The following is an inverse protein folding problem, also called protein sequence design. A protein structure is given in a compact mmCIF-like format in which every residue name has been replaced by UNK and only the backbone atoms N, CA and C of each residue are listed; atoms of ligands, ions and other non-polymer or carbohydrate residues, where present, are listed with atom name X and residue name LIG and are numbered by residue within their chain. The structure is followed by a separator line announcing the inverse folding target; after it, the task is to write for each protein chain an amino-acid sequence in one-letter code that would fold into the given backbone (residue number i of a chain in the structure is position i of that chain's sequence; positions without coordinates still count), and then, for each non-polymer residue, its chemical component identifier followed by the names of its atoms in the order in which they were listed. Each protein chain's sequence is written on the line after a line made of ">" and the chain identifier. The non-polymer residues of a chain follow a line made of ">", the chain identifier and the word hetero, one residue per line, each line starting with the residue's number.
data_IF_569936551435
#
_entry.id   IF_569936551435
#
_cell.length_a   1.000
_cell.length_b   1.000
_cell.length_c   1.000
_cell.angle_alpha   90.00
_cell.angle_beta   90.00
_cell.angle_gamma   90.00
#
_symmetry.space_group_name_H-M   'P 1'
#
loop_
_entity.id
_entity.type
_entity.pdbx_description
1 polymer ?
#
# COMPACT_ATOMS: atom_id res chain seq x y z
N UNK A 1 -23.03 -61.13 23.08
CA UNK A 1 -22.48 -60.53 21.56
C UNK A 1 -22.98 -58.80 21.51
N UNK A 2 -22.27 -58.16 22.53
CA UNK A 2 -22.63 -56.55 21.84
C UNK A 2 -21.27 -56.12 21.09
N UNK A 3 -21.87 -55.56 20.13
CA UNK A 3 -21.45 -55.27 18.70
C UNK A 3 -22.03 -54.01 18.39
N UNK A 4 -22.22 -52.83 18.90
CA UNK A 4 -22.67 -51.81 19.16
C UNK A 4 -22.39 -50.47 19.39
N UNK A 5 -21.36 -49.59 19.57
CA UNK A 5 -21.09 -48.61 19.90
C UNK A 5 -19.31 -48.43 19.46
N UNK A 6 -18.78 -47.81 18.34
CA UNK A 6 -17.47 -47.64 17.47
C UNK A 6 -17.90 -46.57 16.66
N UNK A 7 -18.68 -45.94 16.17
CA UNK A 7 -18.75 -45.11 15.19
C UNK A 7 -18.81 -43.63 14.97
N UNK A 8 -19.03 -43.48 16.10
CA UNK A 8 -19.69 -42.13 16.73
C UNK A 8 -18.80 -40.93 16.48
N UNK A 9 -17.20 -41.25 16.88
CA UNK A 9 -16.04 -40.63 17.64
C UNK A 9 -15.17 -40.13 16.77
N UNK A 10 -15.03 -40.52 15.45
CA UNK A 10 -14.02 -39.43 14.71
C UNK A 10 -14.86 -38.56 13.81
N UNK A 11 -15.98 -38.30 14.02
CA UNK A 11 -16.31 -37.34 12.59
C UNK A 11 -16.93 -35.33 13.71
N UNK A 12 -16.90 -35.63 15.14
CA UNK A 12 -17.00 -34.36 15.82
C UNK A 12 -15.75 -33.78 15.92
N UNK A 13 -14.29 -34.37 15.47
CA UNK A 13 -13.11 -34.08 16.06
C UNK A 13 -12.83 -33.47 14.69
N UNK A 14 -13.76 -33.54 13.55
CA UNK A 14 -13.42 -32.81 12.10
C UNK A 14 -14.47 -31.41 12.13
N UNK A 15 -15.03 -31.25 12.98
CA UNK A 15 -16.18 -30.34 12.78
C UNK A 15 -15.96 -29.00 13.34
N UNK A 16 -15.01 -29.01 14.36
CA UNK A 16 -14.54 -27.90 15.54
C UNK A 16 -13.44 -27.26 15.10
N UNK A 17 -12.56 -27.48 14.02
CA UNK A 17 -11.38 -26.82 13.95
C UNK A 17 -11.35 -25.83 12.48
N UNK A 18 -12.98 -25.21 12.06
CA UNK A 18 -12.53 -23.52 11.94
C UNK A 18 -12.23 -23.18 12.61
N UNK A 19 -10.26 -22.99 12.01
CA UNK A 19 -9.58 -22.13 12.41
C UNK A 19 -10.07 -21.00 12.19
N UNK A 20 -10.98 -19.88 12.97
CA UNK A 20 -11.01 -18.20 12.54
C UNK A 20 -10.01 -18.04 12.51
N UNK A 21 -9.60 -17.55 11.56
CA UNK A 21 -8.35 -16.25 10.71
C UNK A 21 -8.10 -15.19 12.20
N UNK A 22 -7.67 -14.86 12.59
CA UNK A 22 -7.20 -13.98 14.24
C UNK A 22 -7.54 -12.71 13.01
N UNK A 23 -8.82 -12.21 13.84
CA UNK A 23 -9.16 -10.82 12.91
C UNK A 23 -8.60 -9.48 14.22
N UNK A 24 -8.25 -8.43 13.31
CA UNK A 24 -7.94 -7.04 13.89
C UNK A 24 -8.65 -6.01 13.27
N UNK A 25 -8.61 -5.27 14.25
CA UNK A 25 -9.92 -4.49 13.89
C UNK A 25 -8.51 -2.83 13.58
N UNK A 26 -9.34 -2.57 12.31
CA UNK A 26 -8.24 -1.28 11.92
C UNK A 26 -9.11 0.10 11.53
N UNK A 27 -8.99 1.23 11.77
CA UNK A 27 -9.51 1.80 11.32
C UNK A 27 -9.16 2.93 10.53
N UNK A 28 -10.13 2.75 8.93
CA UNK A 28 -9.77 3.69 8.04
C UNK A 28 -10.04 4.68 7.89
N UNK A 29 -10.11 6.18 7.11
CA UNK A 29 -10.53 7.77 7.33
C UNK A 29 -10.61 7.93 6.30
N UNK A 30 -11.23 7.60 4.98
CA UNK A 30 -11.57 8.44 4.10
C UNK A 30 -11.69 10.20 4.19
N UNK A 31 -10.49 10.95 3.78
CA UNK A 31 -10.42 12.18 3.57
C UNK A 31 -10.78 12.81 1.99
N UNK A 32 -11.63 13.69 1.98
CA UNK A 32 -12.20 13.81 0.50
C UNK A 32 -11.74 15.93 0.61
N UNK A 33 -10.69 15.85 -0.29
CA UNK A 33 -9.98 17.19 -0.60
C UNK A 33 -10.83 18.04 -1.46
N UNK A 34 -11.66 17.93 -2.16
CA UNK A 34 -12.43 17.73 -3.42
C UNK A 34 -13.62 17.90 -4.04
N UNK A 35 -13.72 16.36 -4.16
CA UNK A 35 -15.17 15.92 -3.96
C UNK A 35 -15.02 14.28 -4.67
N UNK A 36 -15.21 13.37 -3.07
CA UNK A 36 -14.88 11.83 -3.51
C UNK A 36 -16.42 11.92 -4.12
N UNK A 37 -16.50 10.89 -5.43
CA UNK A 37 -17.49 10.40 -5.74
C UNK A 37 -17.60 9.15 -5.13
N UNK A 38 -18.97 8.56 -5.67
CA UNK A 38 -19.25 7.35 -5.13
C UNK A 38 -18.32 6.32 -6.27
N UNK A 39 -17.57 6.32 -6.91
CA UNK A 39 -16.80 5.43 -7.30
C UNK A 39 -15.51 5.24 -6.99
N UNK A 40 -15.24 6.49 -6.37
CA UNK A 40 -14.18 6.64 -5.56
C UNK A 40 -13.94 5.92 -3.98
N UNK A 41 -15.48 5.80 -3.06
CA UNK A 41 -15.22 4.98 -2.23
C UNK A 41 -15.37 3.62 -2.82
N UNK A 42 -16.39 3.46 -3.35
CA UNK A 42 -16.22 1.75 -3.91
C UNK A 42 -14.42 1.43 -4.69
N UNK A 43 -14.12 1.99 -4.88
CA UNK A 43 -12.72 1.45 -5.48
C UNK A 43 -11.87 1.48 -3.94
N UNK A 44 -11.98 2.04 -3.06
CA UNK A 44 -11.31 2.06 -1.68
C UNK A 44 -11.72 0.59 -1.45
N UNK A 45 -13.42 0.72 -1.26
CA UNK A 45 -13.88 -0.65 0.05
C UNK A 45 -13.61 -1.73 -0.97
N UNK A 46 -13.14 -1.79 -2.38
CA UNK A 46 -12.94 -3.27 -2.60
C UNK A 46 -11.81 -3.30 -3.16
N UNK A 47 -10.98 -2.16 -2.77
CA UNK A 47 -9.48 -2.51 -2.68
C UNK A 47 -9.23 -3.06 -1.14
N UNK A 48 -9.65 -2.41 -0.05
CA UNK A 48 -9.54 -2.92 1.08
C UNK A 48 -9.95 -4.88 1.33
N UNK A 49 -11.41 -4.81 0.63
CA UNK A 49 -11.26 -5.93 0.52
C UNK A 49 -10.50 -7.16 -0.21
N UNK A 50 -9.82 -6.79 -1.54
CA UNK A 50 -8.75 -7.29 -2.03
C UNK A 50 -7.58 -7.58 -1.03
N UNK A 51 -7.17 -6.49 -0.56
CA UNK A 51 -6.01 -7.08 0.57
C UNK A 51 -5.96 -7.33 1.60
N UNK A 52 -7.54 -7.54 1.98
CA UNK A 52 -8.27 -8.87 3.15
C UNK A 52 -8.21 -10.06 2.68
N UNK A 53 -8.62 -10.20 1.56
CA UNK A 53 -8.71 -11.64 1.23
C UNK A 53 -7.33 -12.06 0.84
N UNK A 54 -6.38 -11.52 0.50
CA UNK A 54 -4.73 -11.62 0.30
C UNK A 54 -4.33 -11.88 1.75
N UNK A 55 -4.45 -10.95 2.81
CA UNK A 55 -4.03 -11.36 3.89
C UNK A 55 -4.68 -12.87 4.40
N UNK A 56 -5.99 -12.92 4.73
CA UNK A 56 -6.45 -13.91 4.76
C UNK A 56 -5.65 -15.57 3.96
N UNK A 57 -5.56 -15.48 2.61
CA UNK A 57 -5.15 -16.41 2.02
C UNK A 57 -3.91 -16.57 2.37
N UNK A 58 -2.93 -15.52 2.50
CA UNK A 58 -1.74 -15.74 2.46
C UNK A 58 -1.12 -15.98 3.91
N UNK A 59 -1.43 -14.93 4.72
CA UNK A 59 -0.83 -14.80 6.28
C UNK A 59 -2.08 -14.84 7.19
N UNK A 60 -3.03 -16.30 6.78
CA UNK A 60 -4.42 -16.47 8.02
C UNK A 60 -4.53 -15.64 8.94
N UNK A 61 -4.72 -14.19 8.67
CA UNK A 61 -5.66 -13.18 9.65
C UNK A 61 -6.18 -12.01 8.79
N UNK A 62 -6.68 -11.66 8.65
CA UNK A 62 -8.10 -10.94 8.52
C UNK A 62 -7.82 -9.13 8.71
N UNK A 63 -8.05 -8.33 8.60
CA UNK A 63 -8.73 -6.83 9.14
C UNK A 63 -9.84 -6.93 9.06
N UNK A 64 -10.87 -6.39 10.69
CA UNK A 64 -12.00 -6.24 10.14
C UNK A 64 -11.77 -4.34 10.00
N UNK A 65 -11.95 -4.28 8.30
CA UNK A 65 -11.63 -2.41 8.35
C UNK A 65 -13.07 -1.91 8.49
N UNK A 66 -12.73 -1.03 9.53
CA UNK A 66 -13.91 -0.04 9.93
C UNK A 66 -13.90 1.10 9.26
N UNK A 67 -14.31 1.33 8.09
CA UNK A 67 -14.26 2.85 6.82
C UNK A 67 -15.04 3.54 7.29
N UNK A 68 -14.55 5.09 7.39
CA UNK A 68 -15.30 6.43 7.42
C UNK A 68 -15.19 6.91 6.97
N UNK A 69 -15.84 8.18 6.47
CA UNK A 69 -15.35 9.43 5.63
C UNK A 69 -15.50 10.28 6.75
N UNK A 70 -14.48 11.31 6.52
CA UNK A 70 -14.31 12.24 7.17
C UNK A 70 -13.98 13.66 5.87
N UNK A 71 -14.50 15.03 6.55
CA UNK A 71 -14.66 16.18 5.57
C UNK A 71 -13.26 17.01 5.84
N UNK A 72 -12.22 16.74 5.18
CA UNK A 72 -11.31 18.26 5.23
C UNK A 72 -12.23 19.27 5.53
N UNK A 73 -11.95 20.69 6.42
CA UNK A 73 -12.49 21.32 7.12
C UNK A 73 -11.76 22.71 5.56
N UNK A 74 -12.50 22.87 4.49
CA UNK A 74 -11.77 24.38 3.56
C UNK A 74 -13.27 24.83 2.89
N UNK A 75 -13.50 26.12 3.36
CA UNK A 75 -14.24 27.13 2.31
C UNK A 75 -13.34 27.65 0.85
N UNK A 76 -12.22 26.84 0.90
CA UNK A 76 -11.44 27.02 -0.19
C UNK A 76 -11.15 26.14 -0.91
N UNK A 77 -11.55 25.58 -2.45
CA UNK A 77 -11.08 24.76 -2.98
C UNK A 77 -9.52 24.38 -2.94
N UNK A 78 -9.34 22.37 -2.61
CA UNK A 78 -8.34 21.85 -1.50
C UNK A 78 -6.91 22.32 -2.33
N UNK A 79 -5.60 22.02 -1.76
CA UNK A 79 -4.25 22.11 -2.94
C UNK A 79 -4.26 21.34 -4.11
N UNK A 80 -4.21 22.17 -5.42
CA UNK A 80 -3.50 21.17 -6.08
C UNK A 80 -2.23 20.43 -6.13
N UNK A 81 -1.96 18.94 -5.79
CA UNK A 81 -1.52 18.01 -5.24
C UNK A 81 -0.57 18.06 -6.79
N UNK A 82 0.96 18.34 -6.38
CA UNK A 82 2.18 18.22 -7.21
C UNK A 82 3.16 17.58 -7.42
N UNK A 83 3.56 16.27 -7.62
CA UNK A 83 4.48 15.46 -7.80
C UNK A 83 5.68 16.57 -8.19
N UNK A 84 6.19 17.16 -7.19
CA UNK A 84 7.42 17.79 -7.16
C UNK A 84 8.47 17.59 -6.09
N UNK A 85 9.48 17.67 -6.16
CA UNK A 85 10.64 17.68 -4.51
C UNK A 85 10.75 18.82 -4.27
N UNK A 86 10.06 19.41 -2.92
CA UNK A 86 10.16 20.68 -2.61
C UNK A 86 10.62 20.56 -1.03
N UNK A 87 10.67 21.76 -1.02
CA UNK A 87 11.01 21.96 0.34
C UNK A 87 9.93 22.24 1.67
N UNK A 88 10.39 21.79 2.72
CA UNK A 88 8.70 21.91 3.62
C UNK A 88 9.84 22.57 4.78
N UNK A 89 9.04 23.53 5.48
CA UNK A 89 9.68 23.85 7.11
C UNK A 89 8.69 23.54 7.99
N UNK A 90 9.14 23.11 8.71
CA UNK A 90 8.85 22.84 9.99
C UNK A 90 9.39 23.43 11.55
N UNK A 91 8.52 23.99 11.92
CA UNK A 91 8.87 25.04 13.52
C UNK A 91 8.71 24.24 14.20
N UNK A 92 9.69 24.68 14.90
CA UNK A 92 9.83 23.56 16.30
C UNK A 92 9.80 24.53 17.99
N UNK A 93 9.63 23.73 18.67
CA UNK A 93 9.63 24.67 20.11
C UNK A 93 11.30 25.48 19.97
N UNK A 94 11.10 26.81 20.29
CA UNK A 94 12.34 27.86 20.22
C UNK A 94 12.24 28.66 18.92
N UNK A 95 11.54 28.44 18.00
CA UNK A 95 11.35 28.99 17.12
C UNK A 95 12.55 28.75 16.18
N UNK A 96 13.23 27.60 15.88
CA UNK A 96 13.93 27.06 14.92
C UNK A 96 13.48 26.68 14.32
N UNK A 97 13.57 26.03 12.80
CA UNK A 97 13.25 25.63 11.52
C UNK A 97 14.33 25.13 10.94
N UNK A 98 13.36 23.92 10.56
CA UNK A 98 14.11 22.53 9.56
C UNK A 98 13.47 22.88 8.46
N UNK A 99 14.40 22.21 7.47
CA UNK A 99 14.25 22.59 5.92
C UNK A 99 14.25 20.80 5.40
N UNK A 100 13.30 20.15 5.21
CA UNK A 100 13.12 18.72 4.95
C UNK A 100 12.92 18.60 3.58
N UNK A 101 13.31 18.11 2.63
CA UNK A 101 13.13 17.53 1.18
C UNK A 101 12.48 16.90 0.71
N UNK A 102 10.73 17.13 0.33
CA UNK A 102 9.42 16.48 1.10
C UNK A 102 9.06 15.85 -0.81
N UNK A 103 8.58 14.69 -1.00
CA UNK A 103 8.44 14.48 -2.60
C UNK A 103 6.58 15.41 -2.95
N UNK A 104 5.88 15.07 -1.53
CA UNK A 104 4.24 15.72 -1.69
C UNK A 104 4.13 16.70 -0.29
N UNK A 105 4.58 18.05 -1.28
CA UNK A 105 4.36 18.94 0.09
C UNK A 105 3.32 19.40 0.23
N UNK A 106 2.49 19.25 -0.39
CA UNK A 106 1.12 19.78 -0.36
C UNK A 106 0.22 19.10 0.57
N UNK A 107 0.51 17.58 0.89
CA UNK A 107 0.07 16.57 1.74
C UNK A 107 0.67 16.96 3.01
N UNK A 108 1.79 17.35 3.19
CA UNK A 108 2.57 17.73 4.77
C UNK A 108 1.62 18.78 5.05
N UNK A 109 1.29 20.31 4.14
CA UNK A 109 0.80 21.54 4.13
C UNK A 109 -0.21 21.31 4.31
N UNK A 110 -1.55 20.36 3.75
CA UNK A 110 -3.05 20.04 4.00
C UNK A 110 -2.83 19.77 5.39
N UNK A 111 -2.56 18.53 5.65
CA UNK A 111 -2.19 17.63 7.01
C UNK A 111 -1.83 18.59 8.35
N UNK A 112 -1.00 19.54 8.32
CA UNK A 112 -0.26 20.49 9.58
C UNK A 112 -1.52 21.67 9.60
N UNK A 113 -1.66 22.14 8.50
CA UNK A 113 -2.99 23.41 8.22
C UNK A 113 -4.36 22.86 9.26
N UNK A 114 -5.01 21.60 8.43
CA UNK A 114 -6.11 20.94 9.27
C UNK A 114 -5.74 20.27 10.46
N UNK A 115 -4.81 20.05 10.72
CA UNK A 115 -4.78 19.54 12.42
C UNK A 115 -5.32 18.48 12.19
N UNK A 116 -5.25 17.56 10.83
CA UNK A 116 -5.37 16.43 10.70
C UNK A 116 -4.60 15.18 12.03
N UNK A 117 -3.95 15.19 12.67
CA UNK A 117 -3.08 14.32 13.40
C UNK A 117 -3.66 14.37 14.71
N UNK A 118 -4.26 12.82 14.78
CA UNK A 118 -3.22 12.61 16.25
C UNK A 118 -3.15 10.78 16.61
N UNK A 119 -3.79 10.12 15.92
CA UNK A 119 -3.79 8.67 15.94
C UNK A 119 -3.32 7.95 15.36
N UNK A 120 -2.03 7.26 15.94
CA UNK A 120 -1.18 6.43 15.09
C UNK A 120 -2.18 4.85 14.67
N UNK A 121 -3.23 4.84 15.51
CA UNK A 121 -4.35 3.24 15.17
C UNK A 121 -4.75 3.60 13.96
N UNK A 122 -4.97 4.33 13.01
CA UNK A 122 -5.68 4.07 11.70
C UNK A 122 -4.93 4.74 10.52
N UNK A 123 -5.48 4.43 9.13
CA UNK A 123 -4.75 4.61 8.08
C UNK A 123 -5.71 5.59 7.39
N UNK A 124 -5.05 6.66 6.73
CA UNK A 124 -5.77 7.78 6.54
C UNK A 124 -5.54 7.99 4.83
N UNK A 125 -6.67 7.93 3.88
CA UNK A 125 -6.53 7.52 3.18
C UNK A 125 -7.39 9.67 2.08
N UNK A 126 -6.81 9.74 1.47
CA UNK A 126 -7.00 11.17 0.61
C UNK A 126 -7.14 11.18 -0.73
N UNK A 127 -8.51 11.16 -1.06
CA UNK A 127 -8.61 11.40 -2.44
C UNK A 127 -8.66 12.99 -3.08
N UNK A 128 -7.85 12.88 -4.13
CA UNK A 128 -7.37 14.47 -4.59
C UNK A 128 -7.62 14.60 -6.21
N UNK A 129 -8.17 15.46 -6.43
CA UNK A 129 -8.51 15.52 -7.77
C UNK A 129 -6.70 15.85 -8.74
N UNK A 130 -6.82 15.76 -10.23
CA UNK A 130 -5.64 15.77 -10.69
C UNK A 130 -3.81 15.89 -10.34
N UNK A 131 -4.49 14.33 -9.81
CA UNK A 131 -3.04 13.93 -9.71
C UNK A 131 -2.59 12.93 -10.18
N UNK A 132 -0.99 12.93 -10.91
CA UNK A 132 -0.45 12.25 -11.57
C UNK A 132 -0.11 11.03 -11.93
N UNK A 133 -0.15 10.41 -10.24
CA UNK A 133 -0.02 8.90 -10.11
C UNK A 133 -1.41 8.65 -9.59
N UNK A 134 -1.04 7.40 -9.88
CA UNK A 134 -2.22 6.05 -9.17
C UNK A 134 -2.40 6.20 -7.71
N UNK A 135 -1.17 6.29 -7.24
CA UNK A 135 -1.41 6.38 -5.59
C UNK A 135 0.01 6.78 -5.08
N UNK A 136 -0.19 7.12 -3.82
CA UNK A 136 1.37 7.35 -3.37
C UNK A 136 1.09 7.28 -0.98
N UNK A 137 1.90 5.87 -1.42
CA UNK A 137 1.73 5.88 0.68
C UNK A 137 2.84 6.63 1.23
N UNK A 138 2.49 6.46 2.58
CA UNK A 138 3.56 7.10 3.71
C UNK A 138 4.22 6.15 4.72
N UNK A 139 4.79 5.41 4.12
CA UNK A 139 5.20 4.40 5.11
C UNK A 139 6.48 5.15 5.83
N UNK A 140 6.38 4.53 7.26
CA UNK A 140 7.40 4.90 8.34
C UNK A 140 8.85 4.72 7.59
N UNK A 141 9.39 3.57 7.40
CA UNK A 141 10.52 3.17 6.63
C UNK A 141 11.04 3.58 5.94
N UNK A 142 10.34 4.11 4.92
CA UNK A 142 10.84 4.95 3.66
C UNK A 142 10.70 6.05 3.71
N UNK A 143 10.45 7.25 4.84
CA UNK A 143 10.39 8.17 5.67
C UNK A 143 11.87 8.18 6.59
N UNK A 144 12.18 7.27 6.70
CA UNK A 144 13.53 7.18 7.44
C UNK A 144 14.45 6.81 7.06
N UNK A 145 14.62 6.14 5.68
CA UNK A 145 15.61 5.36 4.80
C UNK A 145 16.13 6.32 3.59
N UNK A 146 15.09 7.18 3.27
CA UNK A 146 15.15 7.65 1.87
C UNK A 146 15.57 9.16 1.84
N UNK A 147 15.68 9.77 3.45
CA UNK A 147 16.34 10.61 3.47
C UNK A 147 17.71 10.92 4.00
N UNK A 148 18.36 9.82 3.76
CA UNK A 148 20.08 9.59 4.30
C UNK A 148 20.54 10.40 6.00
N UNK A 149 19.75 10.60 6.39
CA UNK A 149 19.93 11.38 7.61
C UNK A 149 21.41 11.06 8.69
N UNK A 150 21.73 12.11 9.17
CA UNK A 150 22.05 11.76 10.46
C UNK A 150 21.29 10.78 11.53
N UNK A 151 22.15 10.47 12.48
CA UNK A 151 21.43 9.89 13.88
C UNK A 151 20.78 11.44 14.58
N UNK A 152 20.74 12.14 14.27
CA UNK A 152 20.46 13.81 14.86
C UNK A 152 19.23 14.12 13.69
N UNK A 153 19.43 13.66 12.59
CA UNK A 153 18.27 14.40 12.05
C UNK A 153 17.03 13.20 11.45
N UNK A 154 17.59 12.25 12.10
CA UNK A 154 16.40 10.99 12.46
C UNK A 154 15.34 11.66 13.64
N UNK A 155 15.98 12.03 14.29
CA UNK A 155 15.25 12.64 15.41
C UNK A 155 13.85 13.60 14.99
N UNK A 156 14.75 14.17 14.70
CA UNK A 156 13.95 15.52 14.03
C UNK A 156 12.75 15.23 13.20
N UNK A 157 13.11 14.50 12.73
CA UNK A 157 12.22 13.89 11.43
C UNK A 157 11.24 12.67 11.88
N UNK A 158 11.55 12.46 13.05
CA UNK A 158 10.69 11.26 13.96
C UNK A 158 9.89 12.05 14.82
N UNK A 159 9.86 13.01 14.96
CA UNK A 159 9.39 14.48 15.98
C UNK A 159 8.25 15.29 15.15
N UNK A 160 8.84 15.64 14.50
CA UNK A 160 8.27 17.10 13.41
C UNK A 160 7.86 16.39 12.03
N UNK A 161 7.78 15.36 11.51
CA UNK A 161 7.51 15.08 9.96
C UNK A 161 6.74 14.33 10.15
N UNK A 162 7.29 12.62 10.73
CA UNK A 162 6.68 11.69 10.65
C UNK A 162 4.92 11.58 11.36
N UNK A 163 5.06 12.39 12.07
CA UNK A 163 3.81 11.89 12.79
C UNK A 163 2.34 13.10 11.97
N UNK A 164 2.54 13.70 11.06
CA UNK A 164 1.91 14.57 9.85
C UNK A 164 2.18 13.84 9.03
N UNK A 165 2.45 12.93 8.49
CA UNK A 165 2.40 11.98 7.29
C UNK A 165 2.28 10.56 7.40
N UNK A 166 3.26 9.81 8.54
CA UNK A 166 2.73 7.93 8.43
C UNK A 166 1.37 7.78 8.35
N UNK A 167 0.94 6.66 7.98
CA UNK A 167 0.41 5.71 8.06
C UNK A 167 -0.97 6.73 6.82
N UNK A 168 -0.48 7.25 5.99
CA UNK A 168 -1.54 8.08 5.36
C UNK A 168 -1.22 7.57 3.37
N UNK A 169 -2.42 7.58 2.72
CA UNK A 169 -2.19 7.07 1.33
C UNK A 169 -2.92 8.17 0.56
N UNK A 170 -2.25 9.04 -0.63
CA UNK A 170 -3.02 10.05 -1.55
C UNK A 170 -3.21 8.86 -2.61
N UNK A 171 -4.70 9.46 -3.14
CA UNK A 171 -5.08 8.37 -4.31
C UNK A 171 -5.85 9.39 -5.30
N UNK A 172 -5.38 9.30 -6.58
CA UNK A 172 -5.88 9.98 -7.40
C UNK A 172 -7.76 9.81 -7.67
N UNK A 173 -8.43 10.47 -7.94
CA UNK A 173 -9.49 10.60 -8.17
C UNK A 173 -9.61 9.63 -9.29
N UNK A 174 -10.86 8.72 -9.38
CA UNK A 174 -11.23 7.61 -10.34
C UNK A 174 -11.31 8.82 -11.38
N UNK A 175 -12.32 10.11 -11.30
CA UNK A 175 -13.15 11.37 -12.23
C UNK A 175 -11.99 11.73 -12.94
N UNK A 176 -10.81 12.64 -12.18
CA UNK A 176 -9.74 13.43 -12.66
C UNK A 176 -8.56 12.40 -12.89
N UNK A 177 -8.37 11.52 -12.70
CA UNK A 177 -6.91 10.54 -12.70
C UNK A 177 -6.15 10.23 -13.77
N UNK A 178 -4.81 9.72 -13.66
CA UNK A 178 -4.41 9.13 -14.71
C UNK A 178 -5.29 7.87 -15.15
N UNK A 179 -6.14 8.24 -16.20
CA UNK A 179 -6.36 7.15 -16.84
C UNK A 179 -5.88 5.50 -17.08
N UNK A 180 -4.23 5.63 -17.07
CA UNK A 180 -3.36 4.48 -17.04
C UNK A 180 -3.67 3.38 -15.68
N UNK A 181 -3.68 4.21 -14.84
CA UNK A 181 -4.11 3.29 -13.41
C UNK A 181 -5.18 2.18 -13.30
N UNK A 182 -5.02 1.09 -14.23
CA UNK A 182 -5.71 -0.03 -14.46
C UNK A 182 -5.66 -0.84 -13.27
N UNK A 183 -6.75 -1.45 -13.25
CA UNK A 183 -6.92 -2.18 -11.77
C UNK A 183 -7.15 -1.42 -10.46
N UNK A 184 -7.85 -0.57 -10.36
CA UNK A 184 -7.99 0.88 -9.70
C UNK A 184 -8.06 0.24 -7.55
N UNK A 185 -8.84 -1.24 -7.80
CA UNK A 185 -8.70 -1.60 -6.79
C UNK A 185 -7.25 -2.63 -5.91
N UNK A 186 -6.93 -3.12 -6.87
CA UNK A 186 -5.39 -3.33 -6.85
C UNK A 186 -4.18 -2.11 -6.46
N UNK A 187 -4.55 -0.77 -6.71
CA UNK A 187 -3.48 -0.36 -6.46
C UNK A 187 -3.94 0.46 -5.09
N UNK A 188 -4.92 0.54 -4.81
CA UNK A 188 -5.07 0.82 -3.04
C UNK A 188 -4.66 -0.35 -2.38
N UNK A 189 -4.95 -1.67 -2.55
CA UNK A 189 -4.17 -2.66 -1.63
C UNK A 189 -2.75 -2.56 -1.95
N UNK A 190 -1.95 -1.97 -2.96
CA UNK A 190 -0.51 -1.86 -3.73
C UNK A 190 0.05 -0.93 -2.23
N UNK A 191 -0.78 0.38 -2.24
CA UNK A 191 0.02 1.62 -1.01
C UNK A 191 -0.46 1.20 0.26
N UNK A 192 -1.51 0.33 0.30
CA UNK A 192 -1.79 -0.18 2.28
C UNK A 192 -0.91 -1.38 2.11
N UNK A 193 -0.10 -1.77 0.76
CA UNK A 193 0.94 -3.01 1.29
C UNK A 193 2.12 -2.18 1.90
N UNK A 194 2.07 -1.00 1.00
CA UNK A 194 3.58 0.25 1.82
C UNK A 194 3.39 0.67 2.99
N UNK A 195 1.96 0.66 3.47
CA UNK A 195 2.14 1.47 4.68
C UNK A 195 1.79 0.17 5.84
N UNK A 196 1.78 -1.47 5.55
CA UNK A 196 1.61 -2.39 6.49
C UNK A 196 3.00 -2.99 5.99
N UNK A 197 4.08 -3.08 5.50
CA UNK A 197 5.30 -3.81 4.92
C UNK A 197 6.39 -2.70 5.45
N UNK A 198 6.97 -2.79 6.51
CA UNK A 198 7.65 -1.53 7.50
C UNK A 198 9.12 -2.11 7.63
N UNK A 199 9.75 -3.08 6.71
CA UNK A 199 10.88 -4.22 6.80
C UNK A 199 10.94 -4.19 5.65
N UNK A 200 10.85 -3.95 4.33
CA UNK A 200 11.27 -3.38 3.72
C UNK A 200 11.69 -2.44 2.60
N UNK A 201 11.91 -1.93 1.58
CA UNK A 201 12.32 -0.81 0.91
C UNK A 201 11.34 -0.31 -0.24
N UNK A 202 10.31 0.56 -0.69
CA UNK A 202 9.84 0.96 -1.69
C UNK A 202 10.19 -0.44 -2.57
N UNK A 203 9.16 -1.21 -3.21
CA UNK A 203 9.16 -1.94 -4.96
C UNK A 203 10.36 -3.01 -5.09
N UNK A 204 11.23 -3.20 -3.67
CA UNK A 204 12.49 -3.77 -3.19
C UNK A 204 11.74 -5.08 -2.29
N UNK A 205 12.44 -6.36 -2.29
CA UNK A 205 12.16 -7.20 -2.09
C UNK A 205 13.41 -7.99 -0.87
N UNK A 206 13.54 -8.90 0.26
CA UNK A 206 14.30 -9.45 0.98
C UNK A 206 14.61 -10.60 -0.79
N UNK A 207 15.67 -10.89 -0.53
CA UNK A 207 16.29 -12.04 -0.75
C UNK A 207 16.74 -12.86 0.22
N UNK A 208 16.84 -13.77 0.53
CA UNK A 208 16.95 -14.50 1.52
C UNK A 208 18.41 -15.66 0.91
N UNK A 209 18.34 -16.08 -0.15
CA UNK A 209 19.53 -16.44 -1.16
C UNK A 209 20.68 -15.38 -1.17
N UNK A 210 20.63 -14.58 -1.53
CA UNK A 210 21.82 -13.38 -1.93
C UNK A 210 21.48 -12.60 -0.50
N UNK A 211 21.27 -12.57 0.57
CA UNK A 211 21.55 -11.96 1.54
C UNK A 211 21.20 -10.31 0.98
N UNK A 212 20.50 -10.09 0.27
CA UNK A 212 20.45 -8.65 -0.09
C UNK A 212 18.94 -8.36 -0.70
N UNK A 213 18.27 -6.69 -0.89
CA UNK A 213 17.31 -6.33 -1.55
C UNK A 213 17.66 -6.20 -2.89
N UNK A 214 16.36 -6.66 -3.37
CA UNK A 214 16.55 -6.63 -5.69
C UNK A 214 14.91 -6.07 -5.93
N UNK A 215 14.96 -5.73 -6.60
CA UNK A 215 13.31 -5.54 -7.28
C UNK A 215 12.35 -6.96 -6.95
N UNK A 216 11.40 -6.39 -6.30
CA UNK A 216 10.43 -7.29 -6.05
C UNK A 216 9.57 -8.23 -7.63
N UNK A 217 9.48 -8.96 -7.16
CA UNK A 217 9.28 -10.10 -8.32
C UNK A 217 7.68 -9.69 -9.06
N UNK A 218 7.24 -10.35 -10.33
CA UNK A 218 6.46 -9.76 -10.78
C UNK A 218 4.97 -9.71 -10.22
N UNK A 219 4.87 -10.91 -9.75
CA UNK A 219 3.56 -11.04 -8.51
C UNK A 219 3.93 -10.53 -7.36
N UNK A 220 4.73 -9.92 -6.70
CA UNK A 220 4.01 -9.51 -5.58
C UNK A 220 3.31 -8.06 -5.34
N UNK A 221 3.11 -7.75 -4.28
CA UNK A 221 1.75 -7.01 -3.75
C UNK A 221 2.71 -5.40 -4.15
N UNK A 222 4.32 -5.20 -3.75
CA UNK A 222 4.94 -3.90 -3.51
C UNK A 222 5.28 -3.63 -5.30
N UNK A 223 4.83 -4.63 -6.06
CA UNK A 223 5.56 -4.21 -7.70
C UNK A 223 4.93 -3.24 -8.10
N UNK A 224 5.22 -2.70 -9.32
CA UNK A 224 4.64 -1.78 -10.29
C UNK A 224 4.34 -1.82 -11.55
N UNK A 225 5.51 -2.87 -12.15
CA UNK A 225 5.69 -3.32 -13.60
C UNK A 225 5.31 -4.37 -13.38
N UNK A 226 4.96 -5.23 -14.37
CA UNK A 226 5.79 -6.30 -15.17
C UNK A 226 6.02 -6.83 -16.23
N UNK A 227 6.76 -7.27 -16.54
CA UNK A 227 7.62 -7.41 -18.18
C UNK A 227 6.72 -8.75 -19.06
N UNK A 228 5.91 -8.07 -20.31
CA UNK A 228 5.06 -8.83 -20.81
C UNK A 228 5.86 -8.92 -21.84
N UNK A 229 6.50 -10.49 -22.35
CA UNK A 229 7.15 -11.16 -23.41
C UNK A 229 6.50 -11.00 -24.70
N UNK A 230 6.57 -10.35 -25.89
CA UNK A 230 5.51 -11.00 -26.58
C UNK A 230 4.74 -12.56 -27.25
N UNK A 231 3.63 -12.32 -27.35
CA UNK A 231 3.94 -13.89 -27.59
C UNK A 231 4.35 -14.37 -28.76
N UNK A 232 5.21 -15.48 -28.72
CA UNK A 232 6.04 -15.81 -29.83
C UNK A 232 4.98 -15.66 -31.13
N UNK A 233 4.67 -14.95 -32.05
CA UNK A 233 4.11 -15.27 -33.12
C UNK A 233 4.09 -16.63 -33.64
N UNK A 234 3.50 -17.83 -33.18
CA UNK A 234 3.00 -19.13 -33.55
C UNK A 234 1.79 -19.11 -34.70
N UNK A 235 2.27 -18.61 -35.86
CA UNK A 235 1.13 -19.33 -36.92
C UNK A 235 1.63 -19.77 -38.43
N UNK A 236 2.20 -21.13 -38.32
CA UNK A 236 1.83 -21.66 -39.46
C UNK A 236 2.66 -21.71 -40.62
N UNK A 237 3.42 -22.86 -41.23
CA UNK A 237 4.17 -22.83 -42.31
C UNK A 237 4.83 -22.37 -43.01
N UNK A 238 6.32 -22.55 -43.08
CA UNK A 238 7.32 -23.13 -44.31
C UNK A 238 8.39 -22.56 -44.06
N UNK A 239 9.38 -23.71 -44.76
CA UNK A 239 10.70 -23.64 -44.15
C UNK A 239 11.63 -21.81 -44.53
N UNK A 240 12.01 -21.28 -43.37
CA UNK A 240 12.86 -20.59 -43.92
C UNK A 240 14.06 -19.74 -42.35
N UNK A 241 15.18 -20.05 -43.03
CA UNK A 241 16.05 -19.83 -41.94
C UNK A 241 16.06 -19.19 -40.56
N UNK A 242 15.89 -20.03 -39.62
CA UNK A 242 15.94 -19.26 -38.48
C UNK A 242 17.12 -19.10 -37.30
N UNK A 243 17.54 -18.01 -37.98
CA UNK A 243 18.43 -16.92 -37.76
C UNK A 243 17.60 -15.40 -38.42
N UNK A 244 18.06 -14.87 -37.04
CA UNK A 244 17.35 -13.24 -37.13
C UNK A 244 16.18 -13.06 -36.40
N UNK A 245 15.62 -13.99 -35.48
CA UNK A 245 14.39 -13.15 -35.16
C UNK A 245 15.28 -12.78 -33.33
N UNK A 246 15.41 -11.64 -33.22
CA UNK A 246 16.22 -10.82 -31.98
C UNK A 246 14.84 -10.90 -30.95
N UNK A 247 14.83 -11.43 -30.03
CA UNK A 247 13.64 -11.78 -29.28
C UNK A 247 13.25 -10.33 -28.94
N UNK A 248 12.28 -9.87 -29.36
CA UNK A 248 12.24 -8.01 -28.77
C UNK A 248 11.68 -8.10 -27.65
N UNK A 249 12.45 -6.82 -27.22
CA UNK A 249 12.48 -6.89 -25.99
C UNK A 249 11.26 -6.93 -25.11
N UNK A 250 11.05 -7.81 -24.10
CA UNK A 250 9.97 -7.31 -22.92
C UNK A 250 9.31 -6.19 -22.88
N UNK A 251 7.85 -5.90 -23.39
CA UNK A 251 7.35 -4.86 -22.99
C UNK A 251 6.93 -4.73 -21.41
N UNK A 252 7.48 -3.53 -20.87
CA UNK A 252 7.30 -2.87 -19.60
C UNK A 252 5.85 -2.32 -19.14
N UNK A 253 4.61 -3.17 -18.33
CA UNK A 253 3.77 -2.28 -17.80
C UNK A 253 3.29 -2.17 -16.83
N UNK A 254 2.79 -1.54 -16.46
CA UNK A 254 2.37 -0.80 -15.09
C UNK A 254 1.24 -1.96 -14.69
N UNK A 255 1.49 -3.00 -13.35
CA UNK A 255 1.10 -3.35 -12.91
C UNK A 255 1.23 -4.08 -11.49
N UNK A 256 0.35 -4.03 -10.75
CA UNK A 256 0.35 -4.38 -9.47
C UNK A 256 0.35 -5.60 -8.89
N UNK A 257 0.67 -6.50 -8.40
CA UNK A 257 1.29 -7.89 -8.13
C UNK A 257 0.11 -8.00 -7.09
N UNK A 258 -0.04 -9.54 -7.30
CA UNK A 258 -1.39 -9.97 -6.09
C UNK A 258 -1.07 -11.00 -5.06
N UNK A 259 0.31 -10.74 -4.73
CA UNK A 259 0.53 -11.92 -3.77
C UNK A 259 1.92 -11.20 -2.67
N UNK A 260 1.94 -11.99 -1.32
CA UNK A 260 2.74 -11.27 -0.11
C UNK A 260 3.66 -12.97 0.29
N UNK A 261 4.27 -12.48 0.56
CA UNK A 261 5.48 -13.17 1.38
C UNK A 261 5.26 -13.70 2.22
N UNK A 262 5.93 -14.77 3.08
CA UNK A 262 5.76 -14.98 4.30
C UNK A 262 6.35 -13.70 5.26
N UNK A 263 7.35 -13.47 4.57
CA UNK A 263 8.00 -12.40 5.53
C UNK A 263 7.05 -11.00 5.77
N UNK A 264 6.42 -11.04 4.45
CA UNK A 264 5.33 -9.38 4.23
C UNK A 264 4.31 -9.78 5.14
N UNK A 265 4.06 -10.91 5.10
CA UNK A 265 2.82 -11.23 6.08
C UNK A 265 3.79 -11.25 7.97
N UNK A 266 4.47 -11.81 8.26
CA UNK A 266 4.85 -11.27 9.81
C UNK A 266 5.12 -9.60 9.53
N UNK A 267 5.79 -8.98 8.96
CA UNK A 267 5.97 -7.06 9.06
C UNK A 267 4.31 -6.85 8.79
N UNK A 268 3.85 -7.18 8.25
CA UNK A 268 2.25 -6.41 8.36
C UNK A 268 1.53 -6.75 9.96
N UNK A 269 1.52 -7.68 10.26
CA UNK A 269 0.89 -8.73 11.08
C UNK A 269 1.66 -7.88 12.85
N UNK A 270 2.89 -7.23 12.93
CA UNK A 270 3.56 -6.25 13.38
C UNK A 270 3.36 -5.50 13.50
N UNK A 271 2.96 -4.48 12.25
CA UNK A 271 2.62 -3.36 12.68
C UNK A 271 1.11 -3.39 12.68
N UNK A 272 0.07 -4.14 12.38
CA UNK A 272 -1.47 -4.36 12.65
C UNK A 272 -1.32 -4.07 14.26
N UNK A 273 -0.48 -5.33 14.92
CA UNK A 273 -0.36 -5.06 16.18
C UNK A 273 -0.65 -3.94 17.14
N UNK A 274 0.57 -3.67 16.31
CA UNK A 274 1.41 -2.01 16.78
C UNK A 274 0.37 -1.01 16.74
N UNK A 275 -0.68 -1.12 15.65
CA UNK A 275 -1.68 -0.30 15.91
C UNK A 275 -3.25 -0.26 16.44
N UNK A 276 -3.15 -1.86 17.17
CA UNK A 276 -4.30 -2.41 17.36
C UNK A 276 -4.13 -2.04 19.39
N UNK A 277 -2.94 -1.93 19.60
CA UNK A 277 -2.62 -1.68 21.31
C UNK A 277 -2.05 -0.05 21.04
#
# INVERSE_FOLDING_TARGET
>A
MLKTLSFIIPLTFCLLAQATSATYDINFKIFNVNRVSHADETRIHEGVEFFNELLERRCGFRLNANITRADVSSEKSGPTFRNEPSWVSAQVDNNQTYFFRFYQKDMFELTTTQRLTQKKNEVSIFVVDNFDMCGFAFPDIQMTDSFHLSKNTDHQLNQFVLPWVQNRVIMGSVSTGPRECHNSNRIVSHELAHIFIQDESPHTCWDEKQDSYRPCPPDNILTTRVLIYPEPRGNGLSHQRQYDMDPSEPEVRPAVGTDITERQCRSILSTVRNMTH
#
